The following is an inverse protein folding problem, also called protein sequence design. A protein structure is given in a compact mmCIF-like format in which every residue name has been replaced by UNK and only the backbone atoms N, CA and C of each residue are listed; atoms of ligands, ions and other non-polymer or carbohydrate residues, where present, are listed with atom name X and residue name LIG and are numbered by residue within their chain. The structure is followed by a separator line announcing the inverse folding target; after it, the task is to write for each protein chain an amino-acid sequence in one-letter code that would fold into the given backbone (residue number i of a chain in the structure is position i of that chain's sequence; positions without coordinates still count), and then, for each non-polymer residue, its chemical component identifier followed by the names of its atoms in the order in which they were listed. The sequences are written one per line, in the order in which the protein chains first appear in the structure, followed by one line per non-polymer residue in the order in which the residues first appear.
data_IF_383913972907
#
_entry.id   IF_383913972907
#
_cell.length_a   1.000
_cell.length_b   1.000
_cell.length_c   1.000
_cell.angle_alpha   90.00
_cell.angle_beta   90.00
_cell.angle_gamma   90.00
#
_symmetry.space_group_name_H-M   'P 1'
#
loop_
_entity.id
_entity.type
_entity.pdbx_description
1 polymer ?
#
# COMPACT_ATOMS: atom_id res chain seq x y z
N UNK A 1 -4.55 2.10 4.38
CA UNK A 1 -3.76 1.88 5.27
C UNK A 1 -3.91 0.69 5.64
N UNK A 2 -2.28 0.06 6.35
CA UNK A 2 -2.67 -1.40 6.82
C UNK A 2 -1.83 -1.33 8.40
N UNK A 3 -2.70 -1.83 9.05
CA UNK A 3 -1.93 -2.01 10.55
C UNK A 3 -1.06 -2.94 10.58
N UNK A 4 0.33 -2.70 11.43
CA UNK A 4 1.07 -3.70 11.70
C UNK A 4 0.65 -4.99 11.60
N UNK A 5 -0.04 -4.74 13.08
CA UNK A 5 -0.37 -5.46 13.92
C UNK A 5 -2.17 -5.85 14.27
N UNK A 6 -2.72 -6.24 14.64
CA UNK A 6 -3.98 -6.04 14.32
C UNK A 6 -4.49 -5.93 15.96
N UNK A 7 -3.49 -6.23 16.94
CA UNK A 7 -3.52 -5.29 17.96
C UNK A 7 -2.35 -4.22 18.48
N UNK A 8 -2.17 -3.38 17.06
CA UNK A 8 -1.72 -2.67 17.63
C UNK A 8 -2.51 -1.10 18.24
N UNK A 9 -1.67 -0.90 19.10
CA UNK A 9 -1.94 0.26 20.56
C UNK A 9 -1.91 1.48 19.95
N UNK A 10 -1.18 1.77 19.49
CA UNK A 10 -0.77 3.22 18.34
C UNK A 10 -2.11 3.08 17.30
N UNK A 11 -2.96 4.17 17.12
CA UNK A 11 -3.76 4.10 15.48
C UNK A 11 -3.19 3.90 14.66
N UNK A 12 -1.81 5.16 14.30
CA UNK A 12 -1.12 4.84 12.87
C UNK A 12 0.06 3.94 12.78
N UNK A 13 0.40 2.88 13.98
CA UNK A 13 1.21 2.18 13.99
C UNK A 13 1.09 0.76 12.84
N UNK A 14 1.83 1.08 11.62
CA UNK A 14 1.28 0.87 10.37
C UNK A 14 1.70 1.23 8.92
N UNK A 15 1.35 1.05 7.82
CA UNK A 15 2.15 1.06 6.51
C UNK A 15 0.70 1.89 5.72
N UNK A 16 1.20 2.77 4.80
CA UNK A 16 -0.19 3.28 3.80
C UNK A 16 0.69 2.84 2.29
N UNK A 17 -0.09 2.46 1.66
CA UNK A 17 0.30 1.57 0.41
C UNK A 17 -0.21 2.60 -0.81
N UNK A 18 0.24 2.90 -1.08
CA UNK A 18 -0.22 4.21 -2.46
C UNK A 18 0.68 3.72 -4.19
N UNK A 19 -0.58 4.02 -5.14
CA UNK A 19 -0.17 3.62 -6.19
C UNK A 19 0.48 5.07 -6.70
N UNK A 20 1.70 5.38 -7.29
CA UNK A 20 2.49 6.53 -7.74
C UNK A 20 1.99 6.37 -9.13
N UNK A 21 2.26 7.38 -9.99
CA UNK A 21 2.35 7.80 -11.47
C UNK A 21 3.16 8.65 -11.79
N UNK A 22 4.67 8.03 -12.68
CA UNK A 22 5.26 9.33 -12.86
C UNK A 22 4.87 10.08 -14.52
N UNK A 23 4.18 11.21 -14.52
CA UNK A 23 3.24 10.96 -15.59
C UNK A 23 4.40 11.43 -16.80
N UNK A 24 5.97 11.87 -16.42
CA UNK A 24 7.23 12.46 -17.55
C UNK A 24 8.07 10.95 -18.26
N UNK A 25 7.55 10.02 -17.52
CA UNK A 25 8.35 8.50 -17.43
C UNK A 25 7.18 7.44 -17.67
N UNK A 26 5.60 8.15 -17.64
CA UNK A 26 5.03 7.04 -17.95
C UNK A 26 4.87 5.34 -17.79
N UNK A 27 5.75 5.78 -16.19
CA UNK A 27 5.81 4.57 -14.86
C UNK A 27 4.66 4.59 -13.85
N UNK A 28 4.48 3.26 -13.32
CA UNK A 28 3.76 3.26 -12.01
C UNK A 28 4.69 2.46 -10.91
N UNK A 29 4.76 2.72 -9.74
CA UNK A 29 5.22 2.35 -8.65
C UNK A 29 4.24 2.08 -7.35
N UNK A 30 4.30 1.21 -6.94
CA UNK A 30 3.60 1.13 -5.60
C UNK A 30 4.76 1.49 -4.50
N UNK A 31 4.15 2.36 -3.93
CA UNK A 31 4.97 2.78 -2.76
C UNK A 31 4.57 2.49 -0.99
N UNK A 32 5.49 1.96 0.14
CA UNK A 32 5.15 1.46 0.85
C UNK A 32 5.93 2.87 1.89
N UNK A 33 4.60 3.23 2.46
CA UNK A 33 5.27 4.75 3.68
C UNK A 33 5.02 4.06 5.34
N UNK A 34 5.99 4.81 6.16
CA UNK A 34 5.79 4.10 7.26
C UNK A 34 4.86 5.42 7.80
N UNK A 35 3.68 4.82 7.86
CA UNK A 35 2.01 5.46 8.53
C UNK A 35 2.47 6.41 10.13
N UNK A 36 3.33 6.09 11.00
CA UNK A 36 4.06 6.97 11.90
C UNK A 36 4.91 8.05 11.29
N UNK A 37 6.15 7.95 10.74
CA UNK A 37 7.06 8.72 10.28
C UNK A 37 6.94 9.60 8.95
N UNK A 38 5.55 9.40 8.20
CA UNK A 38 5.55 9.71 6.51
C UNK A 38 6.70 9.38 5.76
N UNK A 39 7.82 8.34 6.14
CA UNK A 39 9.40 8.45 5.43
C UNK A 39 9.09 6.95 4.29
N UNK A 40 9.33 6.75 3.72
CA UNK A 40 9.37 6.01 2.24
C UNK A 40 9.80 4.91 2.76
N UNK A 41 9.84 3.55 2.93
CA UNK A 41 10.17 2.47 3.05
C UNK A 41 10.39 1.44 2.15
N UNK A 42 9.88 1.90 1.17
CA UNK A 42 10.03 0.70 -0.01
C UNK A 42 9.15 1.53 -1.08
N UNK A 43 10.02 1.35 -2.45
CA UNK A 43 8.85 1.36 -3.48
C UNK A 43 9.13 -0.01 -4.56
N UNK A 44 8.12 -0.55 -5.23
CA UNK A 44 8.14 -1.63 -6.15
C UNK A 44 7.49 -1.38 -7.60
N UNK A 45 8.74 -1.01 -8.04
CA UNK A 45 8.26 -0.87 -9.69
C UNK A 45 7.11 -1.62 -10.64
N UNK A 46 6.09 -1.36 -10.74
CA UNK A 46 5.39 -1.91 -11.69
C UNK A 46 5.76 -2.03 -13.05
N UNK A 47 5.01 -3.52 -13.99
CA UNK A 47 5.91 -3.89 -15.08
C UNK A 47 4.55 -2.91 -16.21
N UNK A 48 3.50 -2.53 -15.37
CA UNK A 48 2.71 -2.00 -16.47
C UNK A 48 1.93 -0.36 -15.89
N UNK A 49 1.56 0.67 -16.41
CA UNK A 49 0.96 1.78 -16.11
C UNK A 49 -0.38 1.06 -15.45
N UNK A 50 -0.26 1.50 -13.77
CA UNK A 50 -1.49 1.40 -13.51
C UNK A 50 -2.43 2.44 -13.67
N UNK A 51 -3.40 3.12 -14.06
CA UNK A 51 -4.34 4.04 -14.17
C UNK A 51 -4.89 4.70 -12.74
N UNK A 52 -5.50 5.83 -13.01
CA UNK A 52 -6.24 6.33 -11.70
C UNK A 52 -7.84 5.94 -11.80
N UNK A 53 -8.04 5.40 -10.08
CA UNK A 53 -9.47 4.87 -9.78
C UNK A 53 -9.48 5.18 -8.61
N UNK A 54 -10.46 4.22 -7.98
CA UNK A 54 -11.50 4.64 -6.78
C UNK A 54 -10.85 4.28 -5.80
N UNK A 55 -11.59 3.73 -4.75
CA UNK A 55 -10.94 2.90 -3.78
C UNK A 55 -10.36 1.61 -3.74
N UNK A 56 -9.53 1.75 -3.09
CA UNK A 56 -8.79 0.19 -2.70
C UNK A 56 -8.87 -0.35 -1.23
N UNK A 57 -8.71 -2.09 -1.07
CA UNK A 57 -8.66 -2.46 -0.06
C UNK A 57 -7.42 -3.21 -0.20
N UNK A 58 -7.41 -3.99 1.15
CA UNK A 58 -5.98 -4.73 1.51
C UNK A 58 -6.83 -6.23 2.32
N UNK A 59 -6.36 -7.25 1.41
CA UNK A 59 -7.03 -8.29 2.16
C UNK A 59 -5.45 -9.02 3.05
N UNK A 60 -5.53 -9.78 4.02
CA UNK A 60 -4.17 -10.42 4.65
C UNK A 60 -4.83 -11.70 3.99
N UNK A 61 -3.62 -12.48 4.05
CA UNK A 61 -3.32 -13.68 3.46
C UNK A 61 -4.09 -14.50 4.86
N UNK A 62 -4.54 -14.01 6.06
CA UNK A 62 -5.28 -15.29 6.73
C UNK A 62 -7.02 -15.00 6.16
N UNK A 63 -7.47 -13.75 5.85
CA UNK A 63 -8.47 -13.25 5.49
C UNK A 63 -8.61 -14.39 3.81
N UNK A 64 -7.84 -13.99 3.16
CA UNK A 64 -7.86 -14.81 1.74
C UNK A 64 -8.22 -16.37 2.15
N UNK A 65 -7.45 -17.20 2.90
CA UNK A 65 -7.74 -18.01 2.92
C UNK A 65 -9.36 -18.95 3.75
N UNK A 66 -9.85 -17.96 4.13
CA UNK A 66 -11.45 -18.15 4.23
C UNK A 66 -11.92 -17.58 3.44
N UNK A 67 -11.39 -17.15 2.38
CA UNK A 67 -12.25 -17.17 1.05
C UNK A 67 -12.50 -18.13 0.16
N UNK A 68 -13.75 -18.67 0.33
CA UNK A 68 -14.43 -20.21 0.18
C UNK A 68 -16.29 -20.08 -0.20
#
# INVERSE_FOLDING_TARGET
FLPRDPNSENEDDGYILAFVHDEKAWKSELQIVNATTLELEASIKLPSRVPYGFHGTFMSAKDLAKQA
#
